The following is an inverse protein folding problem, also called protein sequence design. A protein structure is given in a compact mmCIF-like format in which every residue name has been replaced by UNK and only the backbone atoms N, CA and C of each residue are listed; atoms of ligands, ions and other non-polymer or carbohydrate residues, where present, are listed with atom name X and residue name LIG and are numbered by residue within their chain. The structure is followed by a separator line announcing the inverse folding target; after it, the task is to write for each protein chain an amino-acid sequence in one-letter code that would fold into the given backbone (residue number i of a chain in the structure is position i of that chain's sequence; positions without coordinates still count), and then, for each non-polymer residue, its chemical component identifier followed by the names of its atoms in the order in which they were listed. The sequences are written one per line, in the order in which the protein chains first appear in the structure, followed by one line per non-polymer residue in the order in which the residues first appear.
data_IF_577406601071
#
_entry.id   IF_577406601071
#
_cell.length_a   1.000
_cell.length_b   1.000
_cell.length_c   1.000
_cell.angle_alpha   90.00
_cell.angle_beta   90.00
_cell.angle_gamma   90.00
#
_symmetry.space_group_name_H-M   'P 1'
#
loop_
_entity.id
_entity.type
_entity.pdbx_description
1 polymer ?
#
# COMPACT_ATOMS: atom_id res chain seq x y z
N UNK A 1 13.26 -10.61 13.18
CA UNK A 1 12.00 -10.81 13.74
C UNK A 1 10.89 -11.14 12.89
N UNK A 2 9.80 -11.84 13.19
CA UNK A 2 8.69 -12.22 12.74
C UNK A 2 8.35 -11.79 11.32
N UNK A 3 8.13 -10.25 11.10
CA UNK A 3 7.99 -9.18 10.61
C UNK A 3 8.64 -9.53 9.35
N UNK A 4 9.91 -9.52 9.56
CA UNK A 4 11.10 -9.48 8.48
C UNK A 4 10.89 -10.86 7.48
N UNK A 5 10.37 -11.83 8.23
CA UNK A 5 10.33 -13.05 7.56
C UNK A 5 9.11 -13.39 7.05
N UNK A 6 8.42 -12.50 7.27
CA UNK A 6 7.08 -12.05 6.40
C UNK A 6 7.41 -11.32 5.28
N UNK A 7 8.06 -10.88 5.29
CA UNK A 7 8.48 -9.00 4.30
C UNK A 7 9.38 -9.98 3.37
N UNK A 8 10.26 -11.09 3.46
CA UNK A 8 10.57 -12.04 2.66
C UNK A 8 10.22 -12.68 1.78
N UNK A 9 9.12 -13.11 1.97
CA UNK A 9 8.11 -13.83 1.61
C UNK A 9 7.25 -13.03 0.53
N UNK A 10 6.69 -12.20 1.08
CA UNK A 10 6.43 -10.80 -0.43
C UNK A 10 7.48 -10.00 -0.97
N UNK A 11 8.74 -10.82 -0.82
CA UNK A 11 9.79 -9.79 -1.90
C UNK A 11 9.81 -10.94 -3.33
N UNK A 12 9.38 -10.30 -4.29
CA UNK A 12 9.48 -10.51 -5.77
C UNK A 12 10.75 -10.74 -6.37
N UNK A 13 11.74 -11.35 -6.32
CA UNK A 13 12.96 -11.22 -6.75
C UNK A 13 13.48 -10.66 -7.69
N UNK A 14 12.34 -11.07 -9.51
CA UNK A 14 12.66 -10.42 -10.67
C UNK A 14 12.04 -9.23 -10.55
N UNK A 15 10.82 -8.50 -9.76
CA UNK A 15 10.15 -7.60 -9.98
C UNK A 15 10.02 -6.18 -11.07
N UNK A 16 11.80 -5.88 -10.59
CA UNK A 16 12.39 -4.83 -11.24
C UNK A 16 12.29 -5.26 -12.44
N UNK A 17 12.33 -6.41 -13.34
CA UNK A 17 12.59 -6.36 -15.04
C UNK A 17 11.26 -7.15 -15.60
N UNK A 18 10.73 -7.70 -14.30
CA UNK A 18 9.40 -8.26 -14.82
C UNK A 18 7.82 -7.29 -15.28
N UNK A 19 8.74 -5.95 -14.21
CA UNK A 19 7.41 -5.01 -14.17
C UNK A 19 7.73 -4.02 -15.37
N UNK A 20 8.69 -4.13 -16.24
CA UNK A 20 9.49 -2.74 -17.38
C UNK A 20 8.37 -2.21 -17.83
N UNK A 21 7.83 -3.02 -18.54
CA UNK A 21 6.57 -2.48 -19.44
C UNK A 21 5.49 -1.31 -18.55
N UNK A 22 5.00 -2.02 -17.52
CA UNK A 22 4.14 -1.43 -16.39
C UNK A 22 4.90 0.02 -15.80
N UNK A 23 5.95 -0.20 -14.95
CA UNK A 23 7.27 0.81 -14.89
C UNK A 23 7.01 2.03 -15.46
N UNK A 24 7.29 1.61 -17.25
CA UNK A 24 7.54 2.44 -18.02
C UNK A 24 6.35 3.10 -18.15
N UNK A 25 5.01 2.47 -18.49
CA UNK A 25 3.64 3.68 -18.26
C UNK A 25 3.30 4.14 -17.57
N UNK A 26 3.47 3.88 -16.04
CA UNK A 26 3.23 4.97 -14.75
C UNK A 26 4.49 6.06 -14.68
N UNK A 27 5.99 5.69 -14.54
CA UNK A 27 6.88 6.76 -14.63
C UNK A 27 6.36 7.95 -15.97
N UNK A 28 5.50 7.46 -17.07
CA UNK A 28 5.28 8.27 -17.88
C UNK A 28 4.50 8.93 -17.86
N UNK A 29 3.04 8.44 -17.26
CA UNK A 29 2.20 8.97 -16.64
C UNK A 29 2.65 10.58 -15.75
N UNK A 30 3.50 10.22 -14.82
CA UNK A 30 3.73 11.00 -14.01
C UNK A 30 4.32 12.05 -14.10
N UNK A 31 5.16 11.33 -15.18
CA UNK A 31 6.24 12.28 -15.92
C UNK A 31 5.47 13.99 -16.74
N UNK A 32 4.55 13.54 -17.42
CA UNK A 32 3.20 13.99 -17.75
C UNK A 32 2.44 14.87 -17.17
N UNK A 33 2.07 14.35 -15.83
CA UNK A 33 1.53 15.80 -15.40
C UNK A 33 2.52 16.14 -14.42
N UNK A 34 3.59 15.92 -14.81
CA UNK A 34 4.97 16.91 -14.52
C UNK A 34 4.93 18.22 -15.60
N UNK A 35 4.22 18.27 -17.19
CA UNK A 35 4.41 18.91 -17.83
C UNK A 35 5.60 19.48 -18.19
N UNK A 36 6.87 18.97 -17.85
CA UNK A 36 8.12 19.35 -18.32
C UNK A 36 8.59 20.07 -17.08
N UNK A 37 7.69 21.10 -16.53
CA UNK A 37 8.42 22.08 -15.08
C UNK A 37 9.31 21.11 -14.35
N UNK A 38 10.61 21.29 -14.71
CA UNK A 38 11.37 20.92 -13.59
C UNK A 38 11.85 21.11 -12.46
N UNK A 39 10.82 22.44 -11.71
CA UNK A 39 11.00 22.71 -10.10
C UNK A 39 9.76 21.84 -9.53
N UNK A 40 9.06 21.23 -10.37
CA UNK A 40 8.06 20.45 -9.58
C UNK A 40 8.33 19.52 -9.14
N UNK A 41 7.80 19.15 -7.91
CA UNK A 41 7.81 18.08 -6.93
C UNK A 41 7.10 17.02 -6.62
N UNK A 42 7.47 15.70 -6.49
CA UNK A 42 6.69 14.46 -6.11
C UNK A 42 7.03 13.73 -4.66
N UNK A 43 5.52 13.14 -3.85
CA UNK A 43 5.44 12.30 -3.50
C UNK A 43 5.35 11.20 -3.92
N UNK A 44 5.70 9.98 -3.64
CA UNK A 44 5.54 8.51 -4.10
C UNK A 44 5.12 7.50 -2.63
N UNK A 45 3.60 7.10 -2.67
CA UNK A 45 3.50 6.63 -1.20
C UNK A 45 3.29 5.47 -1.45
N UNK A 46 3.70 4.19 -0.31
CA UNK A 46 3.70 2.94 -0.32
C UNK A 46 4.92 2.47 -1.71
N UNK A 47 5.93 3.80 -0.93
CA UNK A 47 7.07 3.54 -2.48
C UNK A 47 8.13 2.28 -2.10
N UNK A 48 8.30 1.18 -1.15
CA UNK A 48 8.96 0.59 -0.91
C UNK A 48 10.17 0.37 -1.86
N UNK A 49 10.77 -0.32 -2.24
CA UNK A 49 11.72 -0.77 -3.45
C UNK A 49 11.81 0.18 -4.60
N UNK A 50 10.60 1.00 -5.22
CA UNK A 50 10.21 1.27 -6.46
C UNK A 50 10.48 0.89 -7.69
N UNK A 51 9.57 -0.50 -7.42
CA UNK A 51 10.00 -1.51 -8.56
C UNK A 51 9.31 -1.40 -9.57
N UNK A 52 7.98 -0.58 -9.36
CA UNK A 52 7.42 -0.39 -10.35
C UNK A 52 7.52 1.23 -11.04
N UNK A 53 8.11 1.90 -10.12
CA UNK A 53 8.35 3.44 -11.06
C UNK A 53 10.12 3.18 -11.07
N UNK A 54 10.01 4.32 -12.38
CA UNK A 54 11.85 4.28 -12.82
C UNK A 54 12.31 5.77 -11.83
N UNK A 55 12.66 5.79 -11.03
CA UNK A 55 13.03 6.80 -9.50
C UNK A 55 14.32 7.29 -10.47
N UNK A 56 15.17 6.85 -11.25
CA UNK A 56 16.13 7.75 -12.01
C UNK A 56 15.56 8.63 -13.06
N UNK A 57 14.33 8.04 -13.78
CA UNK A 57 13.93 9.06 -14.85
C UNK A 57 13.38 10.27 -13.68
N UNK A 58 12.67 9.80 -12.86
CA UNK A 58 12.00 10.62 -12.30
C UNK A 58 12.96 11.89 -11.50
N UNK A 59 14.19 11.32 -11.13
CA UNK A 59 15.29 12.75 -10.59
C UNK A 59 15.66 13.67 -11.83
N UNK A 60 15.61 13.64 -13.17
CA UNK A 60 15.52 14.17 -14.46
C UNK A 60 14.36 14.94 -14.65
N UNK A 61 13.50 14.79 -14.28
CA UNK A 61 11.90 15.65 -14.04
C UNK A 61 11.43 16.83 -13.00
N UNK A 62 12.25 16.11 -12.01
CA UNK A 62 11.35 16.94 -10.31
C UNK A 62 12.51 17.16 -9.65
N UNK A 63 12.59 18.11 -9.13
CA UNK A 63 13.56 18.85 -8.10
C UNK A 63 13.54 18.48 -6.92
N UNK A 64 12.23 17.42 -6.01
CA UNK A 64 12.38 16.86 -5.19
C UNK A 64 11.28 15.41 -5.43
N UNK A 65 11.66 14.34 -4.92
CA UNK A 65 11.18 13.28 -4.85
C UNK A 65 10.88 12.78 -3.14
N UNK A 66 9.52 12.96 -2.79
CA UNK A 66 9.95 11.78 -1.95
C UNK A 66 8.91 10.92 -1.44
N UNK A 67 9.89 9.63 -0.56
CA UNK A 67 9.25 8.33 -0.51
C UNK A 67 8.79 8.50 0.37
N UNK A 68 7.72 7.89 0.72
CA UNK A 68 6.77 7.51 1.59
C UNK A 68 6.40 6.28 1.98
N UNK A 69 7.15 5.62 3.18
CA UNK A 69 6.78 4.36 3.34
C UNK A 69 6.84 4.08 4.70
N UNK A 70 6.22 2.62 5.33
CA UNK A 70 6.95 2.27 6.64
C UNK A 70 8.18 1.65 6.51
N UNK A 71 8.47 1.19 5.58
CA UNK A 71 9.60 0.28 5.18
C UNK A 71 10.62 1.34 4.66
N UNK A 72 11.60 1.76 5.74
CA UNK A 72 12.52 2.55 5.80
C UNK A 72 13.42 1.91 4.95
N UNK A 73 13.91 0.14 5.26
CA UNK A 73 14.72 -0.21 4.63
C UNK A 73 14.96 -0.25 3.02
N UNK A 74 13.49 -0.66 2.43
CA UNK A 74 12.93 -0.80 1.54
C UNK A 74 13.76 0.71 0.98
N UNK A 75 13.17 1.72 0.96
CA UNK A 75 13.28 3.04 0.56
C UNK A 75 14.65 2.95 0.25
N UNK A 76 15.74 3.06 1.20
CA UNK A 76 16.78 2.88 1.33
C UNK A 76 17.64 2.01 0.24
N UNK A 77 17.15 0.72 -0.01
CA UNK A 77 17.81 0.01 -0.93
C UNK A 77 17.22 0.54 -2.37
N UNK A 78 15.90 1.46 -2.50
CA UNK A 78 15.86 2.07 -3.87
C UNK A 78 16.75 3.48 -4.26
N UNK A 79 16.72 4.11 -3.55
CA UNK A 79 17.93 5.34 -3.44
C UNK A 79 19.31 4.89 -3.26
N UNK A 80 19.82 3.74 -2.60
CA UNK A 80 20.83 2.99 -3.03
C UNK A 80 21.63 2.71 -4.13
N UNK A 81 21.03 2.84 -5.07
CA UNK A 81 20.50 2.53 -7.00
C UNK A 81 20.87 3.68 -7.79
N UNK A 82 20.83 4.30 -7.08
CA UNK A 82 21.14 6.19 -7.65
C UNK A 82 22.57 6.54 -7.40
N UNK A 83 23.00 7.21 -8.30
CA UNK A 83 24.21 7.88 -8.28
C UNK A 83 23.82 9.10 -7.21
N UNK A 84 25.18 10.07 -6.83
CA UNK A 84 24.89 10.73 -5.51
C UNK A 84 24.68 12.15 -5.81
N UNK A 85 24.10 12.33 -6.93
CA UNK A 85 23.48 13.46 -7.59
C UNK A 85 22.41 13.70 -7.79
N UNK A 86 21.70 12.15 -8.12
CA UNK A 86 20.42 12.04 -8.24
C UNK A 86 19.81 11.67 -6.17
N UNK A 87 20.82 11.16 -5.73
CA UNK A 87 20.34 10.55 -4.12
C UNK A 87 20.03 12.21 -3.61
N UNK A 88 20.62 13.34 -3.48
CA UNK A 88 20.43 14.57 -3.24
C UNK A 88 19.18 15.19 -3.70
N UNK A 89 18.08 14.65 -4.48
CA UNK A 89 17.07 14.63 -4.72
C UNK A 89 15.79 14.26 -4.17
N UNK A 90 16.11 12.81 -3.43
CA UNK A 90 15.39 12.09 -2.97
C UNK A 90 16.02 12.10 -1.81
N UNK A 91 14.33 12.67 -0.89
CA UNK A 91 13.94 12.46 0.79
C UNK A 91 13.30 11.35 1.22
N UNK A 92 13.59 11.09 2.05
CA UNK A 92 12.22 9.56 2.25
C UNK A 92 11.93 9.73 3.66
N UNK A 93 10.51 9.33 3.89
CA UNK A 93 9.61 9.49 5.00
C UNK A 93 9.08 8.47 5.99
N UNK A 94 9.51 7.91 7.09
CA UNK A 94 8.96 6.26 7.38
C UNK A 94 7.61 6.98 8.04
N UNK A 95 6.20 6.70 7.15
CA UNK A 95 5.41 7.00 7.90
C UNK A 95 4.25 6.10 7.34
N UNK A 96 3.59 5.47 8.45
CA UNK A 96 2.66 4.69 8.43
C UNK A 96 1.38 5.56 7.76
N UNK A 97 0.91 4.82 6.72
CA UNK A 97 -1.15 5.07 6.25
C UNK A 97 -2.08 4.95 7.03
N UNK A 98 -1.68 3.56 7.86
CA UNK A 98 -2.75 2.96 8.89
C UNK A 98 -2.46 3.38 10.19
N UNK A 99 -1.30 4.13 10.55
CA UNK A 99 -0.65 4.57 12.12
C UNK A 99 -0.54 2.95 12.45
N UNK A 100 -0.43 2.15 11.97
CA UNK A 100 0.58 0.95 12.49
C UNK A 100 1.57 0.92 12.15
N UNK A 101 2.40 0.92 12.99
CA UNK A 101 3.66 0.24 13.03
C UNK A 101 4.36 -0.93 12.81
N UNK A 102 5.46 -0.97 12.39
CA UNK A 102 6.45 -2.36 12.29
C UNK A 102 6.50 -2.44 13.89
N UNK A 103 6.99 -1.96 14.93
CA UNK A 103 6.49 -2.32 16.32
C UNK A 103 5.09 -2.34 16.74
N UNK A 104 4.03 -2.47 15.87
CA UNK A 104 3.10 -2.63 16.56
C UNK A 104 2.54 -4.16 16.28
N UNK A 105 2.57 -4.53 14.60
CA UNK A 105 2.48 -5.60 13.99
C UNK A 105 3.66 -6.19 15.02
N UNK A 106 5.12 -6.40 15.30
CA UNK A 106 5.63 -7.40 15.34
C UNK A 106 4.84 -7.82 17.22
N UNK A 107 4.74 -6.84 17.76
CA UNK A 107 3.81 -7.31 19.14
C UNK A 107 2.37 -7.77 18.83
N UNK A 108 1.77 -8.13 17.99
CA UNK A 108 0.36 -8.33 17.52
C UNK A 108 0.69 -9.66 17.14
N UNK A 109 1.88 -9.70 16.09
CA UNK A 109 2.50 -11.40 15.91
C UNK A 109 2.76 -12.06 17.58
N UNK A 110 3.51 -12.01 18.26
CA UNK A 110 4.12 -12.36 19.14
C UNK A 110 3.35 -12.59 20.83
N UNK A 111 2.38 -11.52 20.71
CA UNK A 111 0.74 -11.85 21.45
C UNK A 111 0.16 -12.94 20.83
N UNK A 112 -0.56 -12.96 19.83
CA UNK A 112 -0.99 -13.90 18.94
C UNK A 112 -0.28 -15.48 19.05
N UNK A 113 0.67 -15.17 19.12
CA UNK A 113 1.71 -16.54 19.10
C UNK A 113 1.85 -17.07 20.34
N UNK A 114 2.17 -16.70 21.72
CA UNK A 114 2.46 -16.63 22.66
C UNK A 114 1.34 -17.23 23.16
N UNK A 115 -0.33 -16.61 23.10
CA UNK A 115 -1.23 -16.67 23.71
C UNK A 115 -2.11 -17.98 23.03
N UNK A 116 -2.02 -18.48 21.85
CA UNK A 116 -1.55 -19.89 20.54
C UNK A 116 -1.08 -20.94 21.79
N UNK A 117 0.33 -20.64 22.07
CA UNK A 117 1.20 -21.34 22.43
C UNK A 117 0.71 -22.35 24.27
N UNK A 118 0.46 -20.57 24.81
CA UNK A 118 -0.12 -21.26 25.99
C UNK A 118 -1.39 -22.21 26.59
N UNK A 119 -2.44 -21.83 25.16
CA UNK A 119 -3.60 -22.87 25.05
C UNK A 119 -3.07 -24.21 25.08
N UNK A 120 -1.90 -24.74 23.89
CA UNK A 120 -1.43 -25.75 23.94
C UNK A 120 -2.63 -26.62 23.39
N UNK A 121 -2.59 -27.69 24.04
CA UNK A 121 -4.10 -28.82 24.29
C UNK A 121 -5.52 -28.19 23.99
N UNK A 122 -5.55 -27.24 24.89
CA UNK A 122 -6.73 -26.81 25.02
C UNK A 122 -7.41 -25.36 23.97
N UNK A 123 -6.54 -25.18 23.20
CA UNK A 123 -6.48 -24.27 22.36
C UNK A 123 -8.07 -25.32 21.25
N UNK A 124 -8.95 -24.10 21.42
CA UNK A 124 -10.38 -24.28 20.99
C UNK A 124 -10.31 -23.35 19.54
N UNK A 125 -11.42 -23.84 18.96
CA UNK A 125 -11.77 -22.84 17.45
C UNK A 125 -12.13 -21.58 18.04
N UNK A 126 -13.00 -21.50 18.70
CA UNK A 126 -13.48 -20.26 19.77
C UNK A 126 -12.50 -19.49 20.53
N UNK A 127 -11.39 -20.11 21.37
CA UNK A 127 -10.22 -19.42 21.73
C UNK A 127 -9.09 -19.04 20.81
N UNK A 128 -9.43 -19.68 19.32
CA UNK A 128 -8.08 -19.00 18.51
C UNK A 128 -8.74 -17.80 17.78
N UNK A 129 -10.26 -18.14 17.57
CA UNK A 129 -10.88 -16.99 16.97
C UNK A 129 -10.61 -15.53 18.21
N UNK A 130 -11.14 -15.82 19.20
CA UNK A 130 -10.97 -15.25 20.42
C UNK A 130 -9.86 -14.13 20.49
N UNK A 131 -8.60 -15.05 20.43
CA UNK A 131 -7.26 -14.47 20.25
C UNK A 131 -6.66 -13.73 19.25
N UNK A 132 -7.14 -14.10 17.69
CA UNK A 132 -6.80 -13.31 16.59
C UNK A 132 -7.81 -11.86 16.83
N UNK A 133 -8.53 -11.82 17.14
CA UNK A 133 -8.97 -10.81 17.18
C UNK A 133 -9.29 -9.93 18.41
N UNK A 134 -9.33 -10.25 19.81
CA UNK A 134 -8.85 -9.37 20.42
C UNK A 134 -7.82 -8.49 20.37
N UNK A 135 -6.88 -9.13 19.77
CA UNK A 135 -4.99 -8.37 19.79
C UNK A 135 -5.43 -7.19 18.43
N UNK A 136 -6.02 -7.89 17.37
CA UNK A 136 -6.64 -7.29 16.63
C UNK A 136 -7.32 -5.92 16.48
N UNK A 137 -8.33 -6.01 17.58
CA UNK A 137 -8.64 -4.61 18.09
C UNK A 137 -7.74 -3.34 18.44
N UNK A 138 -6.32 -4.22 19.16
CA UNK A 138 -5.97 -3.16 19.70
C UNK A 138 -5.17 -2.58 18.63
N UNK A 139 -4.71 -2.75 17.04
CA UNK A 139 -4.41 -2.12 15.86
C UNK A 139 -5.48 -1.54 15.26
N UNK A 140 -6.48 -2.02 15.74
CA UNK A 140 -8.06 -0.82 15.06
C UNK A 140 -7.91 0.28 15.77
N UNK A 141 -7.52 0.36 17.37
CA UNK A 141 -7.74 1.32 17.77
C UNK A 141 -6.55 2.23 17.35
N UNK A 142 -5.42 1.97 16.28
CA UNK A 142 -4.41 3.37 16.31
C UNK A 142 -4.78 3.62 14.59
N UNK A 143 -5.83 3.02 13.94
CA UNK A 143 -6.07 3.65 12.30
C UNK A 143 -6.43 5.76 12.62
N UNK A 144 -6.06 5.90 11.57
CA UNK A 144 -6.50 7.21 11.96
C UNK A 144 -7.95 7.36 11.25
N UNK A 145 -8.58 8.08 12.36
CA UNK A 145 -10.35 8.46 12.39
C UNK A 145 -10.52 10.17 11.57
N UNK A 146 -9.73 10.84 11.05
CA UNK A 146 -9.53 11.87 10.49
C UNK A 146 -8.22 12.18 9.02
N UNK A 147 -8.90 12.80 7.77
CA UNK A 147 -7.53 12.91 6.89
C UNK A 147 -6.46 14.50 7.61
N UNK A 148 -7.08 14.82 8.74
CA UNK A 148 -6.51 15.97 9.52
C UNK A 148 -5.46 15.46 10.22
N UNK A 149 -5.66 14.34 10.73
CA UNK A 149 -4.19 14.05 11.87
C UNK A 149 -3.42 13.22 10.17
N UNK A 150 -3.49 12.31 9.56
CA UNK A 150 -2.92 11.72 8.20
C UNK A 150 -1.97 12.93 7.40
N UNK A 151 -2.89 14.05 6.97
CA UNK A 151 -2.15 15.06 6.35
C UNK A 151 -1.29 15.82 7.24
N UNK A 152 -0.73 15.91 8.39
CA UNK A 152 0.23 16.28 9.38
C UNK A 152 1.58 15.73 9.01
N UNK A 153 1.34 14.42 8.52
CA UNK A 153 2.83 13.70 8.56
C UNK A 153 2.96 13.14 7.19
N UNK A 154 2.00 13.63 6.25
CA UNK A 154 2.42 13.52 4.57
C UNK A 154 2.92 14.92 4.05
N UNK A 155 3.85 14.74 3.05
CA UNK A 155 4.61 15.82 2.82
C UNK A 155 3.55 16.83 1.38
N UNK A 156 3.19 17.49 1.85
CA UNK A 156 2.78 18.60 0.31
C UNK A 156 3.96 18.56 -0.83
N UNK A 157 2.96 18.21 -2.37
CA UNK A 157 3.55 18.18 -3.38
C UNK A 157 3.44 18.50 -4.33
N UNK A 158 3.71 18.84 -5.03
CA UNK A 158 2.65 18.90 -6.98
C UNK A 158 1.73 18.23 -7.13
N UNK A 159 2.52 16.89 -7.00
CA UNK A 159 2.19 15.83 -7.86
C UNK A 159 2.48 14.39 -6.41
N UNK A 160 0.99 13.45 -6.00
CA UNK A 160 1.55 12.67 -5.36
C UNK A 160 0.92 11.34 -6.24
N UNK A 161 1.82 10.34 -6.03
CA UNK A 161 1.75 8.95 -6.44
C UNK A 161 1.61 7.89 -5.20
N UNK A 162 -0.35 6.85 -5.65
CA UNK A 162 0.19 5.96 -5.22
C UNK A 162 -0.34 4.80 -5.32
N UNK A 163 0.26 3.71 -5.60
CA UNK A 163 0.21 2.85 -6.63
C UNK A 163 0.54 1.07 -6.01
N UNK A 164 -0.56 0.24 -6.32
CA UNK A 164 -0.93 -0.84 -5.59
C UNK A 164 -0.63 -0.87 -3.81
N UNK A 165 -1.30 0.17 -3.36
CA UNK A 165 -0.64 0.35 -2.27
C UNK A 165 -2.43 -0.04 -1.02
N UNK A 166 -3.50 0.00 -1.77
CA UNK A 166 -4.38 -0.60 -0.83
C UNK A 166 -4.96 -1.67 -0.92
N UNK A 167 -4.72 -2.58 -2.19
CA UNK A 167 -4.82 -4.13 -1.57
C UNK A 167 -4.02 -4.81 -0.85
N UNK A 168 -2.69 -3.83 -0.07
CA UNK A 168 -1.64 -4.83 0.68
C UNK A 168 -1.95 -3.74 2.01
N UNK A 169 -2.72 -3.03 2.13
CA UNK A 169 -2.78 -2.54 3.74
C UNK A 169 -2.97 -2.96 5.24
N UNK A 170 -3.01 -3.95 4.76
CA UNK A 170 -3.08 -5.16 5.92
C UNK A 170 -2.93 -7.23 5.78
N UNK A 171 -2.24 -6.30 4.28
CA UNK A 171 -2.04 -8.01 3.84
C UNK A 171 -1.01 -8.85 5.07
N UNK A 172 0.20 -8.10 5.37
CA UNK A 172 0.90 -8.72 6.59
C UNK A 172 0.37 -9.47 7.26
N UNK A 173 -0.62 -8.88 8.44
CA UNK A 173 -1.98 -9.40 9.17
C UNK A 173 -2.46 -10.67 8.69
N UNK A 174 -3.25 -10.61 7.38
CA UNK A 174 -4.08 -11.95 6.76
C UNK A 174 -3.06 -12.94 6.79
N UNK A 175 -2.00 -12.79 5.95
CA UNK A 175 -0.71 -13.74 5.85
C UNK A 175 0.00 -14.41 7.45
N UNK A 176 0.02 -13.75 8.07
CA UNK A 176 0.33 -14.11 9.48
C UNK A 176 -0.93 -15.09 10.35
N UNK A 177 -1.76 -14.76 10.24
CA UNK A 177 -2.88 -14.88 10.42
C UNK A 177 -3.33 -16.37 10.03
N UNK A 178 -3.15 -16.73 8.72
CA UNK A 178 -3.39 -17.74 7.70
C UNK A 178 -2.23 -18.81 7.71
N UNK A 179 -0.80 -18.11 8.03
CA UNK A 179 0.51 -19.19 8.36
C UNK A 179 0.10 -19.78 10.09
N UNK A 180 -0.21 -18.90 10.61
CA UNK A 180 -0.68 -19.95 11.96
C UNK A 180 -1.72 -20.81 12.09
N UNK A 181 -2.88 -20.30 11.64
CA UNK A 181 -3.82 -20.79 11.29
C UNK A 181 -3.40 -23.02 10.49
N UNK A 182 -3.01 -22.39 9.59
CA UNK A 182 -2.49 -23.64 8.65
C UNK A 182 -1.41 -24.32 9.62
N UNK A 183 -0.56 -23.85 10.54
CA UNK A 183 0.11 -24.99 11.25
C UNK A 183 -0.41 -25.47 12.30
N UNK A 184 -1.90 -25.40 12.96
CA UNK A 184 -2.85 -25.80 13.63
C UNK A 184 -2.96 -27.18 13.45
N UNK A 185 -2.87 -28.44 13.67
CA UNK A 185 -3.35 -29.86 13.08
C UNK A 185 -4.91 -29.83 13.55
N UNK A 186 -5.43 -30.41 12.60
CA UNK A 186 -6.90 -30.37 12.87
C UNK A 186 -7.11 -31.91 13.90
N UNK A 187 -6.24 -32.62 14.43
CA UNK A 187 -6.87 -33.65 15.33
C UNK A 187 -6.57 -32.58 16.77
N UNK A 188 -6.62 -31.10 16.99
CA UNK A 188 -6.37 -29.97 18.01
C UNK A 188 -7.89 -29.92 17.54
N UNK A 189 -8.41 -28.97 16.99
CA UNK A 189 -9.88 -28.71 16.80
C UNK A 189 -9.76 -28.70 15.11
N UNK A 190 -10.69 -28.66 14.52
CA UNK A 190 -11.17 -27.99 12.90
C UNK A 190 -11.63 -27.13 13.03
N UNK A 191 -11.59 -26.20 11.92
CA UNK A 191 -11.80 -24.99 11.48
C UNK A 191 -10.99 -23.75 11.73
N UNK A 192 -9.45 -23.62 11.90
CA UNK A 192 -8.73 -22.95 11.93
C UNK A 192 -8.37 -22.13 10.83
N UNK A 193 -8.85 -22.56 9.76
CA UNK A 193 -8.70 -21.19 8.86
C UNK A 193 -10.19 -20.64 8.20
N UNK A 194 -11.86 -20.90 8.96
CA UNK A 194 -12.42 -20.43 9.00
C UNK A 194 -12.18 -19.35 9.98
N UNK A 195 -11.93 -19.35 11.33
CA UNK A 195 -11.58 -18.34 11.89
C UNK A 195 -10.50 -17.39 11.57
N UNK A 196 -9.19 -17.65 10.59
CA UNK A 196 -8.95 -16.73 9.83
C UNK A 196 -9.71 -16.36 8.66
N UNK A 197 -10.77 -16.70 8.09
CA UNK A 197 -11.89 -16.15 7.31
C UNK A 197 -12.77 -15.25 7.67
N UNK A 198 -13.09 -15.20 9.02
CA UNK A 198 -13.44 -14.20 10.12
C UNK A 198 -12.36 -13.11 9.96
N UNK A 199 -11.21 -13.26 10.59
CA UNK A 199 -10.53 -12.44 10.17
C UNK A 199 -10.56 -11.21 9.06
N UNK A 200 -10.17 -12.15 8.27
CA UNK A 200 -10.62 -10.84 6.64
C UNK A 200 -11.79 -10.35 6.65
N UNK A 201 -12.87 -10.58 7.15
CA UNK A 201 -14.08 -10.21 7.14
C UNK A 201 -13.54 -8.48 8.06
N UNK A 202 -13.38 -8.63 9.07
CA UNK A 202 -12.91 -7.89 10.41
C UNK A 202 -11.45 -6.36 9.85
N UNK A 203 -10.51 -7.38 8.92
CA UNK A 203 -9.74 -6.35 7.78
C UNK A 203 -10.01 -5.22 6.68
N UNK A 204 -11.43 -6.82 5.96
CA UNK A 204 -12.24 -5.47 5.05
C UNK A 204 -12.95 -4.43 6.04
N UNK A 205 -13.61 -4.54 7.19
CA UNK A 205 -14.14 -3.60 7.95
C UNK A 205 -13.35 -2.35 8.11
N UNK A 206 -11.64 -2.75 8.46
CA UNK A 206 -10.65 -1.51 8.75
C UNK A 206 -10.64 -1.01 7.07
N UNK A 207 -10.33 -1.51 6.58
CA UNK A 207 -10.63 -0.85 4.52
C UNK A 207 -11.65 0.21 4.61
N UNK A 208 -12.85 -0.28 5.08
CA UNK A 208 -13.75 0.48 4.33
C UNK A 208 -13.92 1.97 5.61
N UNK A 209 -12.94 1.96 6.49
CA UNK A 209 -12.96 3.04 7.60
C UNK A 209 -11.81 3.87 7.13
N UNK A 210 -10.36 2.98 6.74
CA UNK A 210 -9.46 3.85 6.98
C UNK A 210 -8.67 4.20 5.11
N UNK A 211 -9.16 4.01 4.07
CA UNK A 211 -9.25 3.84 2.66
C UNK A 211 -9.93 5.31 2.29
N UNK A 212 -11.28 5.82 2.62
CA UNK A 212 -11.50 6.97 2.36
C UNK A 212 -11.06 8.21 2.56
N UNK A 213 -10.69 7.75 4.22
CA UNK A 213 -9.77 8.84 5.26
C UNK A 213 -8.44 9.44 4.25
N UNK A 214 -7.37 8.11 4.05
CA UNK A 214 -6.07 8.06 3.50
C UNK A 214 -6.69 8.96 1.94
N UNK A 215 -7.43 8.37 1.43
CA UNK A 215 -8.11 8.78 -0.03
C UNK A 215 -7.73 10.64 -0.41
N UNK A 216 -8.51 10.81 0.73
CA UNK A 216 -9.40 12.23 1.37
C UNK A 216 -7.81 13.01 1.63
N UNK A 217 -7.11 12.40 2.75
CA UNK A 217 -5.41 13.14 2.46
C UNK A 217 -3.90 13.33 1.36
N UNK A 218 -4.79 12.23 0.45
CA UNK A 218 -3.57 12.13 -0.76
C UNK A 218 -3.53 13.37 -1.35
N UNK A 219 -5.48 13.48 -1.36
CA UNK A 219 -5.67 14.53 -2.67
C UNK A 219 -5.49 16.08 -1.90
N UNK A 220 -5.66 16.03 -0.49
CA UNK A 220 -5.14 17.57 -0.42
C UNK A 220 -4.11 17.54 0.38
N UNK A 221 -2.89 16.57 -0.15
CA UNK A 221 -1.79 16.93 -0.32
C UNK A 221 -0.60 17.00 -1.20
N UNK A 222 -1.58 16.84 -2.11
CA UNK A 222 -1.22 17.20 -3.81
C UNK A 222 -1.58 18.63 -3.69
N UNK A 223 -0.53 19.31 -5.10
CA UNK A 223 -1.19 20.60 -5.12
C UNK A 223 -1.95 20.75 -6.74
N UNK A 224 -1.06 19.82 -7.64
CA UNK A 224 -1.61 19.68 -8.67
C UNK A 224 -2.48 18.14 -9.04
N UNK A 225 -1.76 17.18 -8.95
CA UNK A 225 -2.59 15.60 -9.46
C UNK A 225 -2.19 14.90 -8.77
N UNK A 226 -3.18 14.24 -8.63
CA UNK A 226 -3.09 12.83 -7.29
C UNK A 226 -2.93 11.87 -8.51
N UNK A 227 -2.02 10.31 -8.33
CA UNK A 227 -2.18 9.62 -9.27
C UNK A 227 -2.64 8.14 -8.23
N UNK A 228 -3.59 7.26 -8.44
CA UNK A 228 -3.72 6.63 -8.00
C UNK A 228 -3.58 5.20 -8.85
N UNK A 229 -2.88 3.67 -8.52
CA UNK A 229 -2.80 2.95 -9.26
C UNK A 229 -3.78 1.72 -8.65
N UNK A 230 -4.80 0.95 -9.26
CA UNK A 230 -5.64 -0.06 -8.44
C UNK A 230 -5.90 -1.09 -9.24
N UNK A 231 -5.60 -2.47 -8.22
CA UNK A 231 -5.46 -3.59 -9.34
C UNK A 231 -6.78 -4.16 -8.71
N UNK A 232 -7.29 -4.94 -9.74
CA UNK A 232 -8.64 -5.25 -10.33
C UNK A 232 -8.38 -6.70 -11.54
N UNK A 233 -8.82 -7.95 -10.70
CA UNK A 233 -8.46 -9.46 -11.39
C UNK A 233 -9.89 -9.39 -11.90
N UNK A 234 -9.72 -9.54 -13.51
CA UNK A 234 -10.84 -9.14 -14.37
C UNK A 234 -11.14 -7.81 -14.46
N UNK A 235 -12.41 -8.05 -14.41
CA UNK A 235 -13.17 -6.76 -14.10
C UNK A 235 -13.59 -6.24 -12.57
N UNK A 236 -13.39 -7.28 -11.89
CA UNK A 236 -13.56 -7.03 -10.67
C UNK A 236 -12.57 -6.73 -9.45
N UNK A 237 -12.56 -5.08 -8.71
CA UNK A 237 -11.17 -4.56 -7.94
C UNK A 237 -10.72 -5.54 -6.95
N UNK A 238 -9.31 -5.98 -6.95
CA UNK A 238 -8.78 -6.48 -5.15
C UNK A 238 -9.52 -5.59 -4.18
N UNK A 239 -9.84 -6.81 -2.80
CA UNK A 239 -10.18 -5.89 -1.84
C UNK A 239 -9.42 -4.79 -1.39
N UNK A 240 -9.96 -3.74 -0.92
CA UNK A 240 -9.10 -2.23 -0.74
C UNK A 240 -8.84 -1.78 -1.96
N UNK A 241 -8.22 -1.95 -3.30
CA UNK A 241 -8.87 -1.21 -4.64
C UNK A 241 -9.97 -0.94 -5.00
N UNK A 242 -11.06 -1.61 -4.37
CA UNK A 242 -12.38 -1.50 -4.60
C UNK A 242 -12.87 -0.10 -3.64
N UNK A 243 -12.76 -0.62 -2.39
CA UNK A 243 -12.92 1.65 -1.98
C UNK A 243 -12.06 2.41 -2.25
N UNK A 244 -10.76 2.51 -2.75
CA UNK A 244 -9.83 3.33 -2.79
C UNK A 244 -10.74 3.66 -4.52
N UNK A 245 -11.00 2.80 -5.64
CA UNK A 245 -11.72 3.61 -6.32
C UNK A 245 -13.13 4.15 -6.41
N UNK A 246 -14.12 3.57 -5.32
CA UNK A 246 -15.36 4.26 -5.03
C UNK A 246 -15.08 5.63 -4.42
N UNK A 247 -14.25 5.92 -3.59
CA UNK A 247 -13.83 6.89 -2.70
C UNK A 247 -13.04 8.40 -3.49
N UNK A 248 -12.68 7.64 -4.60
CA UNK A 248 -11.88 8.71 -5.44
C UNK A 248 -13.47 9.23 -6.40
N UNK A 249 -14.16 8.34 -6.93
CA UNK A 249 -15.36 8.83 -7.28
C UNK A 249 -16.49 9.33 -7.22
N UNK A 250 -16.33 9.37 -5.54
CA UNK A 250 -17.60 10.31 -4.88
C UNK A 250 -16.79 10.98 -4.00
N UNK A 251 -15.26 12.05 -4.82
CA UNK A 251 -14.44 12.81 -4.08
C UNK A 251 -15.12 14.30 -4.52
N UNK A 252 -15.73 14.59 -5.59
CA UNK A 252 -16.49 15.60 -6.15
C UNK A 252 -15.10 16.30 -7.12
N UNK A 253 -13.96 15.67 -7.62
CA UNK A 253 -12.95 16.09 -8.05
C UNK A 253 -12.59 15.49 -9.89
N UNK A 254 -12.14 16.26 -10.73
CA UNK A 254 -11.82 15.67 -11.93
C UNK A 254 -11.13 14.58 -11.90
N UNK A 255 -11.44 13.19 -12.28
CA UNK A 255 -10.86 12.12 -12.55
C UNK A 255 -10.97 11.39 -14.01
N UNK A 256 -9.45 11.21 -14.45
CA UNK A 256 -9.54 10.52 -15.45
C UNK A 256 -9.06 9.18 -15.65
N UNK A 257 -9.55 8.47 -16.10
CA UNK A 257 -9.34 6.87 -15.49
C UNK A 257 -8.91 6.14 -17.23
N UNK A 258 -7.95 5.25 -16.94
CA UNK A 258 -7.51 4.68 -17.87
C UNK A 258 -7.22 2.99 -17.17
N UNK A 259 -7.16 1.73 -18.41
CA UNK A 259 -7.06 0.53 -17.69
C UNK A 259 -4.99 0.41 -18.91
N UNK A 260 -4.87 -0.81 -17.82
CA UNK A 260 -3.04 -1.13 -18.09
C UNK A 260 -2.79 -2.31 -17.60
N UNK A 261 -2.29 -3.30 -18.50
CA UNK A 261 -1.56 -4.43 -17.82
C UNK A 261 -0.95 -4.53 -16.47
N UNK A 262 -0.70 -4.95 -16.01
CA UNK A 262 0.58 -5.16 -14.75
C UNK A 262 0.68 -6.86 -14.58
N UNK A 263 1.77 -7.62 -15.57
CA UNK A 263 1.97 -8.41 -14.90
C UNK A 263 3.06 -8.53 -13.83
N UNK A 264 2.22 -9.08 -12.58
CA UNK A 264 3.10 -8.55 -11.02
C UNK A 264 3.75 -10.15 -11.11
N UNK A 265 3.42 -11.25 -11.30
CA UNK A 265 3.86 -12.28 -10.96
C UNK A 265 4.11 -13.69 -12.14
N UNK A 266 5.16 -13.32 -12.80
CA UNK A 266 5.33 -14.17 -13.75
C UNK A 266 5.47 -15.54 -13.50
N UNK A 267 5.67 -15.81 -12.34
CA UNK A 267 6.27 -17.72 -12.16
C UNK A 267 4.79 -18.13 -11.87
N UNK A 268 3.72 -17.36 -11.04
CA UNK A 268 3.00 -17.59 -10.48
C UNK A 268 1.50 -16.84 -11.88
N UNK A 269 1.80 -16.70 -13.42
CA UNK A 269 1.31 -16.32 -13.82
C UNK A 269 -0.05 -15.44 -13.46
N UNK A 270 0.57 -14.26 -12.39
CA UNK A 270 -0.49 -13.58 -11.94
C UNK A 270 -0.28 -12.02 -12.56
N UNK A 271 -1.65 -11.42 -13.13
CA UNK A 271 -1.15 -10.74 -13.94
C UNK A 271 -2.90 -9.42 -13.38
N UNK A 272 -2.73 -8.39 -13.37
CA UNK A 272 -3.36 -7.67 -12.87
C UNK A 272 -3.81 -6.48 -14.02
N UNK A 273 -5.39 -6.12 -14.17
CA UNK A 273 -5.73 -4.99 -15.08
C UNK A 273 -5.56 -4.01 -13.68
N UNK A 274 -4.94 -3.28 -13.97
CA UNK A 274 -4.79 -1.83 -13.24
C UNK A 274 -5.38 -0.97 -13.79
N UNK A 275 -6.30 -0.43 -12.78
CA UNK A 275 -7.02 1.14 -13.21
C UNK A 275 -6.18 2.45 -12.62
N UNK A 276 -5.53 3.28 -13.28
CA UNK A 276 -4.73 4.35 -12.92
C UNK A 276 -5.97 5.14 -12.96
N UNK A 277 -5.77 5.84 -12.05
CA UNK A 277 -6.85 7.31 -12.31
C UNK A 277 -6.43 8.65 -11.64
N UNK A 278 -6.17 9.29 -12.94
CA UNK A 278 -5.33 10.86 -12.04
C UNK A 278 -6.48 12.03 -11.54
N UNK A 279 -6.49 11.86 -10.67
CA UNK A 279 -7.36 13.11 -10.04
C UNK A 279 -6.51 14.39 -9.67
N UNK A 280 -7.37 15.63 -10.30
CA UNK A 280 -6.73 17.07 -9.94
C UNK A 280 -6.70 17.06 -8.31
N UNK A 281 -5.67 17.78 -7.89
CA UNK A 281 -5.82 18.57 -6.56
C UNK A 281 -6.15 19.77 -6.11
N UNK A 282 -5.68 20.52 -5.23
CA UNK A 282 -6.51 21.55 -4.59
C UNK A 282 -6.22 22.76 -5.76
N UNK A 283 -5.35 22.97 -6.43
CA UNK A 283 -4.72 23.80 -7.07
C UNK A 283 -5.24 24.18 -8.06
N UNK A 284 -6.02 23.29 -9.09
CA UNK A 284 -6.53 23.15 -10.56
C UNK A 284 -7.58 23.26 -10.90
N UNK A 285 -7.20 24.30 -11.83
CA UNK A 285 -9.21 23.98 -12.80
C UNK A 285 -8.74 23.48 -14.12
N UNK A 286 -9.77 22.88 -15.07
CA UNK A 286 -10.14 21.84 -15.89
C UNK A 286 -8.86 21.11 -16.51
N UNK A 287 -8.60 20.05 -16.79
CA UNK A 287 -7.62 19.74 -17.88
C UNK A 287 -7.44 20.36 -18.99
N UNK A 288 -6.15 20.93 -19.34
CA UNK A 288 -6.04 20.96 -20.59
C UNK A 288 -4.86 19.88 -21.23
N UNK A 289 -4.16 18.50 -20.28
CA UNK A 289 -3.59 17.85 -20.84
C UNK A 289 -4.72 16.52 -21.29
N UNK A 290 -3.83 16.15 -22.44
CA UNK A 290 -4.35 15.40 -23.49
C UNK A 290 -5.41 15.35 -24.22
N UNK A 291 -5.55 16.59 -25.29
CA UNK A 291 -5.67 16.21 -26.60
C UNK A 291 -4.74 15.50 -27.58
#
# INVERSE_FOLDING_TARGET
MILDDIKQKFRLPDAYEGWREYRQLLTDTVIECGNGDQSKTIAIIGAGRCNDIDLKALCRHFEIITLVDCDSDAMNEAVAKLTDDEAKRVEINSTSLTGINETDLNLYFESVLSAVRNQGYKLTYDSFEEIILSELKILKDKLPTSYEILIKELPKRDIVLCNGVFSQLFSVISFFVRSVAGSIPDSLFTGAMQAADRLEQELKSMNNVVIPVICKALIQSANDYVIFGNECLKADPVEGAGQCIEAIRNSGRTVKEFECLWDFNRREKVTYNMLIQVVTGEGIFPFTLFT
#
